data_IF_253512540524
#
_entry.id   IF_253512540524
#
_cell.length_a   1.000
_cell.length_b   1.000
_cell.length_c   1.000
_cell.angle_alpha   90.00
_cell.angle_beta   90.00
_cell.angle_gamma   90.00
#
_symmetry.space_group_name_H-M   'P 1'
#
loop_
_entity.id
_entity.type
_entity.pdbx_description
1 polymer ?
#
# COMPACT_ATOMS: atom_id res chain seq x y z
N UNK A 1 6.35 10.94 27.31
CA UNK A 1 6.58 9.48 26.61
C UNK A 1 5.56 9.96 25.33
N UNK A 2 6.63 10.47 24.17
CA UNK A 2 6.23 11.09 23.24
C UNK A 2 5.52 9.99 22.13
N UNK A 3 4.02 9.56 22.35
CA UNK A 3 4.10 8.09 21.14
C UNK A 3 3.73 8.94 19.45
N UNK A 4 5.34 7.83 18.76
CA UNK A 4 5.24 8.63 18.22
C UNK A 4 4.35 7.50 16.93
N UNK A 5 3.76 8.34 16.78
CA UNK A 5 2.47 7.62 15.44
C UNK A 5 2.86 7.61 14.45
N UNK A 6 3.74 6.23 14.27
CA UNK A 6 4.30 5.63 13.22
C UNK A 6 3.04 5.92 11.91
N UNK A 7 3.42 6.43 10.73
CA UNK A 7 2.16 6.47 9.97
C UNK A 7 1.74 5.19 9.69
N UNK A 8 0.80 5.15 9.15
CA UNK A 8 0.17 3.29 9.31
C UNK A 8 -0.39 3.41 7.92
N UNK A 9 -0.59 2.30 7.22
CA UNK A 9 -1.27 2.22 5.88
C UNK A 9 -2.27 1.78 6.29
N UNK A 10 -3.81 2.29 5.70
CA UNK A 10 -4.90 1.82 5.68
C UNK A 10 -5.93 1.69 4.59
N UNK A 11 -6.70 0.89 4.25
CA UNK A 11 -7.20 0.72 3.19
C UNK A 11 -8.33 1.67 2.52
N UNK A 12 -8.67 2.69 3.71
CA UNK A 12 -9.57 4.03 2.65
C UNK A 12 -8.08 4.63 1.97
N UNK A 13 -6.91 4.93 2.40
CA UNK A 13 -5.82 5.48 2.09
C UNK A 13 -5.81 5.48 -0.14
N UNK A 14 -5.32 5.84 -0.52
CA UNK A 14 -5.35 5.53 -1.89
C UNK A 14 -4.24 5.39 -2.24
N UNK A 15 -3.91 4.41 -3.44
CA UNK A 15 -2.90 3.76 -4.01
C UNK A 15 -1.50 4.86 -3.99
N UNK A 16 -1.94 6.15 -4.42
CA UNK A 16 -1.20 6.94 -4.61
C UNK A 16 -0.77 7.65 -3.09
N UNK A 17 -1.42 7.58 -2.39
CA UNK A 17 -1.20 8.47 -0.87
C UNK A 17 -0.18 7.51 -0.31
N UNK A 18 -0.47 5.61 -0.43
CA UNK A 18 0.40 4.60 -0.11
C UNK A 18 1.78 4.63 -0.65
N UNK A 19 2.10 4.92 -2.11
CA UNK A 19 3.15 4.90 -2.74
C UNK A 19 4.48 6.18 -2.33
N UNK A 20 3.35 7.76 -1.69
CA UNK A 20 4.18 8.63 -1.24
C UNK A 20 4.25 8.30 0.07
N UNK A 21 4.01 7.68 0.83
CA UNK A 21 4.80 7.32 2.21
C UNK A 21 5.74 6.14 2.37
N UNK A 22 5.94 5.33 1.48
CA UNK A 22 7.00 4.42 1.16
C UNK A 22 7.38 4.24 0.02
N UNK A 23 8.26 4.17 -0.75
CA UNK A 23 8.74 3.54 -1.84
C UNK A 23 8.72 2.10 -2.09
N UNK A 24 8.75 1.03 -1.34
CA UNK A 24 8.73 -0.04 -1.47
C UNK A 24 6.99 -0.50 -0.99
N UNK A 25 6.51 0.25 -0.76
CA UNK A 25 4.78 0.29 -1.16
C UNK A 25 4.30 -0.14 -2.84
N UNK A 26 4.90 0.44 -3.62
CA UNK A 26 4.90 0.01 -5.19
C UNK A 26 5.34 -1.52 -5.41
N UNK A 27 6.67 -1.74 -4.72
CA UNK A 27 6.65 -3.05 -4.63
C UNK A 27 5.60 -4.16 -4.34
N UNK A 28 5.53 -3.80 -3.38
CA UNK A 28 4.30 -4.57 -2.81
C UNK A 28 3.17 -4.52 -3.71
N UNK A 29 2.22 -3.50 -3.75
CA UNK A 29 1.72 -3.26 -4.96
C UNK A 29 2.10 -4.17 -6.74
N UNK A 30 3.12 -4.16 -6.76
CA UNK A 30 3.68 -4.91 -7.81
C UNK A 30 3.30 -6.52 -7.76
N UNK A 31 3.91 -6.62 -6.61
CA UNK A 31 3.83 -8.32 -6.17
C UNK A 31 2.29 -9.36 -6.21
N UNK A 32 1.57 -7.95 -5.39
CA UNK A 32 0.06 -8.73 -6.26
C UNK A 32 -0.66 -7.75 -7.21
N UNK A 33 -0.37 -8.12 -8.22
CA UNK A 33 -0.74 -7.34 -9.17
C UNK A 33 -1.39 -6.32 -9.57
N UNK A 34 -1.60 -5.39 -8.49
CA UNK A 34 -2.30 -4.17 -8.17
C UNK A 34 -2.05 -3.34 -9.19
N UNK A 35 -0.71 -3.17 -9.78
CA UNK A 35 0.26 -2.70 -10.54
C UNK A 35 1.33 -2.24 -9.82
N UNK A 36 2.29 -1.14 -10.58
CA UNK A 36 3.49 -1.36 -10.95
C UNK A 36 4.37 -1.45 -12.08
N UNK A 37 3.55 -1.65 -13.00
CA UNK A 37 4.64 -2.35 -14.46
C UNK A 37 3.92 -0.84 -15.22
N UNK A 38 5.16 -0.37 -16.21
CA UNK A 38 4.93 1.03 -16.64
C UNK A 38 3.70 1.01 -17.61
N UNK A 39 2.54 0.27 -17.76
CA UNK A 39 2.08 -0.42 -19.15
C UNK A 39 0.51 -0.60 -18.30
N UNK A 40 0.56 -0.97 -16.84
CA UNK A 40 -0.72 -1.25 -16.41
C UNK A 40 -1.25 0.55 -15.02
N UNK A 41 -2.28 0.50 -15.86
CA UNK A 41 -3.29 1.87 -15.38
C UNK A 41 -3.46 1.77 -13.89
N UNK A 42 -2.71 1.67 -12.99
CA UNK A 42 -3.29 1.73 -11.72
C UNK A 42 -3.67 2.99 -11.26
N UNK A 43 -4.72 2.71 -11.21
CA UNK A 43 -5.84 4.46 -10.15
C UNK A 43 -5.21 4.50 -9.42
N UNK A 44 -3.68 5.45 -9.27
CA UNK A 44 -3.59 6.09 -8.00
C UNK A 44 -4.41 7.23 -7.16
N UNK A 45 -5.87 7.44 -7.96
CA UNK A 45 -6.92 7.93 -7.12
C UNK A 45 -7.91 7.03 -6.42
N UNK A 46 -7.44 6.03 -6.97
CA UNK A 46 -8.50 4.48 -6.53
C UNK A 46 -8.08 4.41 -4.53
N UNK A 47 -8.93 3.97 -3.93
CA UNK A 47 -8.33 3.73 -2.81
C UNK A 47 -8.00 2.09 -2.80
N UNK A 48 -6.96 1.55 -1.43
CA UNK A 48 -6.21 -0.13 -1.80
C UNK A 48 -7.60 -0.97 -1.81
N UNK A 49 -8.75 -0.67 -0.93
CA UNK A 49 -9.73 -1.18 -0.18
C UNK A 49 -10.48 -1.38 -2.18
N UNK A 50 -10.89 -0.50 -2.72
CA UNK A 50 -11.13 -0.57 -4.12
C UNK A 50 -10.36 -1.30 -5.01
N UNK A 51 -9.36 -1.05 -5.22
CA UNK A 51 -8.39 -1.70 -6.07
C UNK A 51 -7.99 -3.01 -5.70
N UNK A 52 -8.31 -4.06 -4.23
CA UNK A 52 -8.11 -4.94 -4.19
C UNK A 52 -9.64 -5.73 -4.33
N UNK A 53 -10.64 -5.02 -3.94
CA UNK A 53 -12.02 -4.98 -4.47
C UNK A 53 -12.19 -5.79 -5.86
N UNK A 54 -11.27 -4.89 -6.86
CA UNK A 54 -11.81 -4.83 -8.12
C UNK A 54 -10.69 -6.31 -9.19
N UNK A 55 -9.52 -6.67 -8.18
CA UNK A 55 -9.15 -7.40 -8.60
C UNK A 55 -9.24 -8.91 -7.90
N UNK A 56 -10.28 -8.92 -6.43
CA UNK A 56 -10.29 -9.76 -6.14
C UNK A 56 -8.70 -10.19 -5.10
N UNK A 57 -8.01 -9.05 -4.52
CA UNK A 57 -7.01 -9.29 -3.29
C UNK A 57 -7.56 -8.94 -1.94
N UNK A 58 -7.45 -9.47 -1.14
CA UNK A 58 -7.56 -9.12 0.19
C UNK A 58 -6.92 -8.21 0.99
N UNK A 59 -7.70 -6.84 1.03
CA UNK A 59 -7.34 -5.91 1.11
C UNK A 59 -6.49 -5.83 2.56
N UNK A 60 -6.51 -6.67 3.77
CA UNK A 60 -6.05 -6.69 5.01
C UNK A 60 -4.66 -7.14 4.68
N UNK A 61 -4.49 -8.35 4.35
CA UNK A 61 -3.63 -9.20 3.78
C UNK A 61 -2.32 -8.02 3.06
N UNK A 62 -2.93 -7.26 2.15
CA UNK A 62 -2.03 -5.93 1.23
C UNK A 62 -1.57 -4.98 2.47
N UNK A 63 -2.61 -4.57 3.16
CA UNK A 63 -2.62 -3.69 4.27
C UNK A 63 -1.41 -3.98 5.12
N UNK A 64 -1.23 -5.05 5.59
CA UNK A 64 0.02 -6.09 6.24
C UNK A 64 0.91 -6.15 6.10
N UNK A 65 1.00 -6.43 4.55
CA UNK A 65 2.20 -6.38 4.28
C UNK A 65 3.08 -4.96 3.97
N UNK A 66 2.20 -4.03 3.79
CA UNK A 66 2.50 -2.74 3.61
C UNK A 66 2.98 -1.98 5.32
N UNK A 67 2.31 -2.58 6.30
CA UNK A 67 2.85 -2.12 7.52
C UNK A 67 4.01 -2.85 7.81
N UNK A 68 3.91 -3.96 7.41
CA UNK A 68 5.18 -4.88 8.28
C UNK A 68 6.64 -3.86 7.27
N UNK A 69 6.29 -3.33 6.21
CA UNK A 69 7.71 -2.49 5.38
C UNK A 69 8.36 -1.39 6.59
N UNK A 70 6.85 -0.87 6.87
CA UNK A 70 7.18 0.22 8.23
C UNK A 70 7.58 -0.13 9.59
N UNK A 71 8.09 -1.68 9.71
CA UNK A 71 8.17 -2.25 10.89
C UNK A 71 9.55 -2.47 10.80
N UNK A 72 10.58 -3.02 9.39
CA UNK A 72 11.67 -3.56 9.05
C UNK A 72 12.45 -2.49 8.70
N UNK A 73 12.17 -0.79 8.56
CA UNK A 73 12.77 0.06 8.70
C UNK A 73 13.65 1.03 9.48
N UNK A 74 13.18 0.57 10.82
CA UNK A 74 13.96 0.73 12.20
C UNK A 74 14.80 -0.05 12.66
N UNK A 75 16.18 -0.06 11.69
CA UNK A 75 17.49 -0.80 12.22
C UNK A 75 18.34 0.12 11.55
#
# INVERSE_FOLDING_TARGET
MTEVVKPRFYKEMTVGEAMAVHPEAGLVFSSYHLGGCSHCSINELETIEQVCMGYGVEVDVLVESLNNLLEDSED
#
